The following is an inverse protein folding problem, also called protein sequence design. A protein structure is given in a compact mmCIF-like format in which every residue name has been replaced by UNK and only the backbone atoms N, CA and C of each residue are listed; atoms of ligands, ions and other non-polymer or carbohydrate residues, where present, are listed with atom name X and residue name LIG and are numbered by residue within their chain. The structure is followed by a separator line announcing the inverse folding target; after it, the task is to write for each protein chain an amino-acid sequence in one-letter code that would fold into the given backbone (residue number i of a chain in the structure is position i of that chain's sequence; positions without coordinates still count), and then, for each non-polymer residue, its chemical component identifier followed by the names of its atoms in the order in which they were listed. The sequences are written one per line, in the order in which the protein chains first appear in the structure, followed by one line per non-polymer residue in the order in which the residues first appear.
data_IF_103477176140
#
_entry.id   IF_103477176140
#
_cell.length_a   1.000
_cell.length_b   1.000
_cell.length_c   1.000
_cell.angle_alpha   90.00
_cell.angle_beta   90.00
_cell.angle_gamma   90.00
#
_symmetry.space_group_name_H-M   'P 1'
#
loop_
_entity.id
_entity.type
_entity.pdbx_description
1 polymer ?
#
# COMPACT_ATOMS: atom_id res chain seq x y z
N UNK A 1 47.12 8.52 -47.38
CA UNK A 1 46.82 9.61 -46.07
C UNK A 1 47.12 8.85 -44.92
N UNK A 2 48.33 8.65 -44.36
CA UNK A 2 48.53 8.16 -43.48
C UNK A 2 47.43 9.07 -41.95
N UNK A 3 46.59 8.55 -41.09
CA UNK A 3 45.64 8.90 -39.80
C UNK A 3 46.94 8.54 -39.20
N UNK A 4 47.86 9.80 -38.78
CA UNK A 4 48.61 9.82 -37.56
C UNK A 4 47.30 9.58 -36.16
N UNK A 5 47.13 9.29 -35.49
CA UNK A 5 46.55 8.75 -34.28
C UNK A 5 47.35 10.02 -33.06
N UNK A 6 46.16 10.48 -32.58
CA UNK A 6 46.61 11.45 -31.35
C UNK A 6 47.31 10.38 -30.70
N UNK A 7 48.89 11.04 -30.01
CA UNK A 7 49.45 10.14 -28.79
C UNK A 7 48.85 10.46 -27.46
N UNK A 8 48.75 11.75 -27.43
CA UNK A 8 47.51 12.20 -26.56
C UNK A 8 45.87 11.84 -26.47
N UNK A 9 45.59 11.08 -25.86
CA UNK A 9 43.58 10.89 -26.06
C UNK A 9 43.31 10.83 -24.13
N UNK A 10 42.13 10.56 -24.02
CA UNK A 10 41.58 10.71 -22.72
C UNK A 10 42.03 10.07 -21.87
N UNK A 11 42.22 8.40 -22.52
CA UNK A 11 42.68 7.15 -22.23
C UNK A 11 44.59 7.33 -21.27
N UNK A 12 44.86 8.44 -21.71
CA UNK A 12 46.68 8.12 -21.63
C UNK A 12 46.67 9.52 -20.86
N UNK A 13 46.03 10.90 -20.74
CA UNK A 13 45.94 11.73 -19.74
C UNK A 13 44.63 11.89 -18.87
N UNK A 14 44.06 10.34 -18.40
CA UNK A 14 43.42 10.55 -17.23
C UNK A 14 43.11 11.44 -16.32
N UNK A 15 44.38 11.63 -15.53
CA UNK A 15 44.61 13.10 -14.99
C UNK A 15 43.78 14.32 -15.11
N UNK A 16 43.68 14.58 -16.48
CA UNK A 16 43.53 15.95 -17.14
C UNK A 16 42.14 15.78 -17.44
N UNK A 17 41.56 14.71 -17.81
CA UNK A 17 39.88 14.71 -17.38
C UNK A 17 39.39 14.82 -16.12
N UNK A 18 38.32 16.13 -16.28
CA UNK A 18 37.11 16.33 -15.25
C UNK A 18 36.72 15.49 -14.86
N UNK A 19 36.69 15.17 -13.23
CA UNK A 19 35.94 13.74 -12.56
C UNK A 19 34.38 13.79 -13.10
N UNK A 20 33.71 12.98 -12.82
CA UNK A 20 32.44 12.54 -13.15
C UNK A 20 31.72 13.81 -12.43
N UNK A 21 30.94 14.70 -13.07
CA UNK A 21 30.27 15.09 -12.07
C UNK A 21 28.77 14.18 -12.27
N UNK A 22 27.95 14.03 -10.54
CA UNK A 22 26.80 13.34 -10.85
C UNK A 22 25.80 14.53 -10.53
N UNK A 23 25.15 14.59 -12.22
CA UNK A 23 23.96 15.35 -12.32
C UNK A 23 22.57 14.89 -11.70
N UNK A 24 22.39 13.38 -11.91
CA UNK A 24 21.43 12.63 -11.15
C UNK A 24 21.78 11.64 -10.33
N UNK A 25 20.61 11.25 -9.01
CA UNK A 25 20.41 10.77 -8.50
C UNK A 25 19.48 8.87 -9.22
N UNK A 26 19.55 8.40 -9.52
CA UNK A 26 18.66 7.41 -10.47
C UNK A 26 18.43 6.17 -9.19
N UNK A 27 16.85 6.94 -8.89
CA UNK A 27 16.63 5.91 -8.14
C UNK A 27 15.58 4.42 -8.20
N UNK A 28 15.46 3.37 -7.50
CA UNK A 28 14.38 2.44 -7.77
C UNK A 28 13.00 2.46 -7.11
N UNK A 29 13.38 3.67 -6.22
CA UNK A 29 12.27 3.25 -5.11
C UNK A 29 10.90 4.04 -5.61
N UNK A 30 9.98 3.22 -4.69
CA UNK A 30 8.51 3.70 -5.68
C UNK A 30 7.75 4.29 -4.38
N UNK A 31 7.50 5.52 -3.99
CA UNK A 31 6.40 6.56 -2.68
C UNK A 31 4.85 6.20 -3.03
N UNK A 32 4.93 5.00 -4.05
CA UNK A 32 3.52 4.51 -3.61
C UNK A 32 3.07 3.85 -2.29
N UNK A 33 2.44 4.20 -1.41
CA UNK A 33 1.20 3.23 -0.48
C UNK A 33 -0.13 2.38 -1.11
N UNK A 34 0.06 1.73 -1.93
CA UNK A 34 -1.38 1.10 -2.76
C UNK A 34 -2.46 0.53 -1.76
N UNK A 35 -1.86 -0.29 -0.46
CA UNK A 35 -2.45 -1.02 0.41
C UNK A 35 -3.18 0.43 1.32
N UNK A 36 -2.46 1.28 1.91
CA UNK A 36 -2.93 2.54 2.25
C UNK A 36 -3.61 3.03 1.83
N UNK A 37 -3.51 3.02 0.65
CA UNK A 37 -4.51 4.06 -0.13
C UNK A 37 -6.17 3.45 -0.79
N UNK A 38 -5.91 2.37 -0.50
CA UNK A 38 -7.11 1.45 -0.85
C UNK A 38 -8.25 1.41 0.48
N UNK A 39 -8.03 1.62 1.67
CA UNK A 39 -8.80 2.08 3.12
C UNK A 39 -8.91 3.71 3.39
N UNK A 40 -9.46 3.68 4.55
CA UNK A 40 -10.03 5.00 5.12
C UNK A 40 -8.82 5.63 5.93
N UNK A 41 -8.55 6.77 6.21
CA UNK A 41 -7.46 7.56 6.67
C UNK A 41 -8.13 8.07 7.77
N UNK A 42 -7.67 8.23 9.00
CA UNK A 42 -7.97 9.28 10.03
C UNK A 42 -6.45 9.29 10.48
N UNK A 43 -6.52 10.70 11.52
CA UNK A 43 -5.89 11.18 12.46
C UNK A 43 -5.66 10.53 13.73
N UNK A 44 -4.34 10.20 13.90
CA UNK A 44 -3.89 9.59 15.09
C UNK A 44 -4.27 10.22 16.48
N UNK A 45 -4.59 10.01 17.52
CA UNK A 45 -5.00 10.70 18.91
C UNK A 45 -3.54 11.93 19.26
N UNK A 46 -3.39 12.46 19.94
CA UNK A 46 -2.28 13.29 19.96
C UNK A 46 -1.18 12.89 21.20
N UNK A 47 -1.65 11.89 21.99
CA UNK A 47 -1.38 11.25 22.96
C UNK A 47 -1.72 9.62 22.87
N UNK A 48 -1.11 9.02 23.76
CA UNK A 48 -1.54 7.37 24.22
C UNK A 48 -0.48 6.70 23.22
N UNK A 49 -0.35 5.65 23.68
CA UNK A 49 0.48 4.12 22.36
C UNK A 49 -0.57 3.39 22.18
N UNK A 50 -2.19 3.53 22.39
CA UNK A 50 -3.18 2.71 22.31
C UNK A 50 -4.53 3.30 22.11
N UNK A 51 -5.33 3.28 21.85
CA UNK A 51 -6.79 3.85 21.65
C UNK A 51 -7.76 3.20 21.29
N UNK A 52 -9.18 3.26 21.98
CA UNK A 52 -10.37 2.41 21.59
C UNK A 52 -11.18 2.90 20.78
N UNK A 53 -11.88 2.16 20.24
CA UNK A 53 -13.02 2.62 19.30
C UNK A 53 -14.09 1.61 19.54
N UNK A 54 -15.20 2.20 20.38
CA UNK A 54 -16.63 1.88 20.47
C UNK A 54 -17.01 0.95 18.74
N UNK A 55 -17.75 -0.36 19.17
CA UNK A 55 -18.52 -1.22 18.28
C UNK A 55 -19.13 -1.39 18.84
N UNK A 56 -20.76 -2.12 17.98
CA UNK A 56 -21.65 -1.88 18.20
C UNK A 56 -21.59 -3.88 18.27
N UNK A 57 -21.99 -4.65 19.04
CA UNK A 57 -22.15 -5.90 19.66
C UNK A 57 -23.05 -6.66 18.95
N UNK A 58 -24.50 -6.36 19.52
CA UNK A 58 -25.78 -6.74 18.98
C UNK A 58 -26.69 -5.36 18.38
N UNK A 59 -27.28 -5.61 17.45
CA UNK A 59 -27.88 -4.27 16.69
C UNK A 59 -29.19 -4.85 17.87
N UNK A 60 -29.99 -3.50 17.80
CA UNK A 60 -31.06 -3.77 18.53
C UNK A 60 -31.96 -4.37 17.12
N UNK A 61 -33.45 -5.20 17.66
CA UNK A 61 -34.31 -5.53 16.83
C UNK A 61 -35.87 -5.02 16.77
N UNK A 62 -36.70 -4.57 16.36
CA UNK A 62 -37.46 -4.34 15.59
C UNK A 62 -38.66 -5.60 15.31
N UNK A 63 -39.53 -5.77 16.81
CA UNK A 63 -41.01 -6.58 16.16
C UNK A 63 -41.78 -5.81 15.04
N UNK A 64 -42.06 -6.34 13.54
CA UNK A 64 -42.46 -6.03 12.57
C UNK A 64 -44.19 -6.38 12.50
N UNK A 65 -44.55 -7.09 13.25
CA UNK A 65 -45.68 -7.75 13.36
C UNK A 65 -46.01 -7.70 14.96
N UNK A 66 -46.36 -7.02 15.82
CA UNK A 66 -47.33 -6.80 17.11
C UNK A 66 -48.43 -6.62 16.90
N UNK A 67 -49.11 -7.55 17.54
CA UNK A 67 -50.85 -7.46 17.36
C UNK A 67 -50.90 -6.50 18.24
N UNK A 68 -52.10 -6.04 18.62
CA UNK A 68 -53.10 -5.14 19.33
C UNK A 68 -52.89 -5.65 20.61
N UNK A 69 -52.52 -5.30 22.01
CA UNK A 69 -52.12 -5.56 23.20
C UNK A 69 -51.16 -6.61 23.41
N UNK A 70 -50.05 -6.71 23.00
CA UNK A 70 -49.01 -7.64 22.67
C UNK A 70 -47.84 -6.77 23.58
N UNK A 71 -46.83 -7.42 24.24
CA UNK A 71 -45.73 -6.69 24.69
C UNK A 71 -45.15 -7.12 23.17
N UNK A 72 -44.39 -5.73 23.51
CA UNK A 72 -43.30 -5.45 22.57
C UNK A 72 -42.21 -6.01 22.40
N UNK A 73 -41.79 -6.49 21.36
CA UNK A 73 -40.31 -7.87 21.53
C UNK A 73 -39.40 -6.39 21.06
N UNK A 74 -37.93 -7.18 21.27
CA UNK A 74 -37.24 -6.60 20.77
C UNK A 74 -36.09 -6.80 21.60
N UNK A 75 -34.32 -6.54 21.10
CA UNK A 75 -33.21 -7.61 21.64
C UNK A 75 -32.76 -6.22 22.19
N UNK A 76 -31.56 -6.03 23.09
CA UNK A 76 -31.14 -5.34 23.79
C UNK A 76 -30.19 -4.43 22.84
N UNK A 77 -29.67 -3.50 22.69
CA UNK A 77 -28.43 -3.00 22.11
C UNK A 77 -27.35 -2.98 23.24
N UNK A 78 -25.95 -3.86 22.43
CA UNK A 78 -25.03 -3.86 23.20
C UNK A 78 -23.92 -3.70 22.67
N UNK A 79 -22.80 -3.19 23.34
CA UNK A 79 -21.65 -2.37 22.50
C UNK A 79 -20.24 -2.85 23.16
N UNK A 80 -19.60 -3.38 22.71
CA UNK A 80 -18.11 -3.31 22.98
C UNK A 80 -17.45 -2.27 22.21
N UNK A 81 -15.69 -2.46 22.51
CA UNK A 81 -14.83 -2.05 21.80
C UNK A 81 -13.76 -2.72 21.29
N UNK A 82 -12.72 -2.14 20.19
CA UNK A 82 -11.92 -2.42 19.71
C UNK A 82 -10.58 -1.71 20.27
N UNK A 83 -9.26 -2.36 20.81
CA UNK A 83 -8.17 -1.73 21.29
C UNK A 83 -7.62 -1.89 20.10
N UNK A 84 -6.82 -0.65 19.67
CA UNK A 84 -6.18 -0.42 18.54
C UNK A 84 -4.53 0.25 19.06
N UNK A 85 -3.16 -0.74 18.61
CA UNK A 85 -2.21 -0.58 19.46
C UNK A 85 -1.68 1.07 18.48
N UNK A 86 -0.49 1.86 19.06
CA UNK A 86 0.07 3.14 17.91
C UNK A 86 1.38 2.58 18.05
N UNK A 87 2.15 2.30 16.79
CA UNK A 87 3.14 1.70 16.05
C UNK A 87 3.97 3.00 15.88
N UNK A 88 5.52 2.78 15.73
CA UNK A 88 6.56 3.58 15.28
C UNK A 88 7.10 2.86 14.43
N UNK A 89 7.42 3.42 13.07
CA UNK A 89 8.19 3.32 11.96
C UNK A 89 9.39 4.16 12.16
N UNK A 90 10.46 3.79 11.72
CA UNK A 90 11.45 4.98 11.55
C UNK A 90 12.46 3.63 11.53
N UNK A 91 13.12 4.85 10.52
CA UNK A 91 14.86 4.34 9.77
C UNK A 91 15.63 5.55 10.30
N UNK A 92 16.63 5.32 10.50
CA UNK A 92 18.35 5.91 10.70
C UNK A 92 19.13 5.88 9.69
N UNK A 93 19.93 6.88 9.33
CA UNK A 93 21.38 6.67 8.77
C UNK A 93 22.39 7.27 9.03
N UNK A 94 23.33 6.77 9.18
CA UNK A 94 24.72 7.29 9.85
C UNK A 94 25.59 7.23 8.28
N UNK A 95 26.50 8.83 8.38
CA UNK A 95 26.60 9.43 7.52
C UNK A 95 28.06 9.94 7.83
N UNK A 96 28.95 9.83 7.64
CA UNK A 96 30.53 10.78 7.89
C UNK A 96 30.24 12.01 7.33
N UNK A 97 31.36 13.00 7.69
CA UNK A 97 30.87 14.37 7.40
C UNK A 97 31.98 14.23 6.41
N UNK A 98 33.33 13.85 6.34
CA UNK A 98 33.88 13.92 5.29
C UNK A 98 32.84 13.76 3.91
N UNK A 99 31.93 12.93 3.63
CA UNK A 99 31.16 12.44 2.74
C UNK A 99 30.04 13.54 2.11
N UNK A 100 29.66 14.14 3.84
CA UNK A 100 28.60 15.41 3.45
C UNK A 100 29.01 16.45 2.82
N UNK A 101 30.51 16.76 3.09
CA UNK A 101 31.21 17.99 2.75
C UNK A 101 32.11 17.70 1.27
N UNK A 102 32.08 16.56 0.91
CA UNK A 102 32.69 16.46 -0.56
C UNK A 102 31.95 15.90 -1.50
N UNK A 103 30.66 15.68 -0.64
CA UNK A 103 29.46 14.75 -1.73
C UNK A 103 28.64 16.30 -2.72
N UNK A 104 28.21 15.79 -3.91
CA UNK A 104 26.97 16.61 -4.07
C UNK A 104 26.18 17.59 -2.96
N UNK A 105 25.77 18.52 -2.85
CA UNK A 105 24.66 18.82 -2.08
C UNK A 105 23.21 18.57 -2.30
N UNK A 106 22.54 17.92 -3.24
CA UNK A 106 21.83 16.63 -3.48
C UNK A 106 21.52 15.56 -2.88
N UNK A 107 22.99 15.10 -2.02
CA UNK A 107 23.02 13.76 -1.77
C UNK A 107 22.35 14.06 -0.13
N UNK A 108 22.10 15.11 0.75
CA UNK A 108 21.60 15.09 1.60
C UNK A 108 20.12 15.13 1.26
N UNK A 109 19.17 15.73 0.45
CA UNK A 109 18.11 15.49 0.22
C UNK A 109 17.64 14.35 -0.46
N UNK A 110 18.27 13.90 -1.48
CA UNK A 110 17.95 12.78 -1.50
C UNK A 110 17.82 11.53 -0.70
N UNK A 111 18.76 11.70 0.31
CA UNK A 111 18.78 10.63 1.61
C UNK A 111 17.60 10.19 2.27
N UNK A 112 17.29 11.73 2.57
CA UNK A 112 15.70 12.12 2.90
C UNK A 112 14.83 11.62 2.33
N UNK A 113 14.69 11.49 0.82
CA UNK A 113 13.71 11.27 -0.13
C UNK A 113 13.80 9.63 0.05
N UNK A 114 15.15 8.79 0.60
CA UNK A 114 15.06 7.08 0.59
C UNK A 114 14.65 6.86 1.66
N UNK A 115 14.92 7.53 2.55
CA UNK A 115 14.12 7.13 3.97
C UNK A 115 12.36 7.93 4.41
N UNK A 116 12.41 7.89 3.42
CA UNK A 116 10.61 8.88 3.42
C UNK A 116 10.17 7.64 2.62
N UNK A 117 10.86 6.89 1.19
CA UNK A 117 10.34 5.64 0.51
C UNK A 117 10.71 4.45 1.63
N UNK A 118 11.11 4.44 2.09
CA UNK A 118 11.49 3.13 2.94
C UNK A 118 10.28 3.17 4.31
N UNK A 119 10.04 4.32 4.54
CA UNK A 119 8.65 4.23 5.50
C UNK A 119 7.82 4.40 4.49
N UNK A 120 7.08 4.75 3.56
CA UNK A 120 6.59 4.24 2.65
C UNK A 120 5.99 2.53 2.73
N UNK A 121 6.95 2.30 2.37
CA UNK A 121 7.58 0.81 2.06
C UNK A 121 6.69 0.20 2.95
N UNK A 122 7.25 0.32 4.46
CA UNK A 122 7.39 0.02 6.02
C UNK A 122 5.56 -0.02 6.06
N UNK A 123 5.09 1.22 6.15
CA UNK A 123 3.66 1.45 6.21
C UNK A 123 2.84 0.35 5.03
N UNK A 124 2.85 0.52 4.23
CA UNK A 124 2.19 -0.31 3.17
C UNK A 124 2.30 -1.66 3.59
N UNK A 125 3.28 -2.64 3.84
CA UNK A 125 3.40 -3.37 3.94
C UNK A 125 2.84 -3.96 5.65
N UNK A 126 2.79 -3.11 6.57
CA UNK A 126 2.12 -3.03 7.74
C UNK A 126 0.52 -3.09 7.54
N UNK A 127 0.43 -2.59 6.41
CA UNK A 127 -1.30 -2.46 6.17
C UNK A 127 -1.60 -3.44 5.72
N UNK A 128 -0.95 -4.85 4.75
CA UNK A 128 -1.29 -6.16 3.84
C UNK A 128 -0.90 -7.14 5.24
N UNK A 129 0.05 -6.78 5.95
CA UNK A 129 -0.09 -7.69 7.05
C UNK A 129 -1.23 -7.70 8.16
N UNK A 130 -1.67 -6.20 8.50
CA UNK A 130 -3.03 -6.30 8.93
C UNK A 130 -4.43 -6.79 8.02
N UNK A 131 -4.49 -6.63 7.28
CA UNK A 131 -5.23 -7.56 6.31
C UNK A 131 -5.10 -8.95 6.18
N UNK A 132 -3.94 -9.89 6.40
CA UNK A 132 -3.64 -10.89 6.53
C UNK A 132 -4.44 -11.84 8.19
N UNK A 133 -3.88 -10.65 8.92
CA UNK A 133 -3.89 -11.26 10.45
C UNK A 133 -5.79 -10.89 10.45
N UNK A 134 -6.36 -9.76 10.65
CA UNK A 134 -7.83 -9.33 10.48
C UNK A 134 -9.14 -9.72 9.75
N UNK A 135 -8.48 -9.79 8.01
CA UNK A 135 -9.03 -10.23 6.76
C UNK A 135 -10.21 -11.75 7.20
N UNK A 136 -11.04 -11.80 6.46
CA UNK A 136 -11.44 -12.83 6.35
C UNK A 136 -11.05 -13.62 4.95
N UNK A 137 -10.56 -14.89 5.12
CA UNK A 137 -10.05 -16.22 3.91
C UNK A 137 -11.14 -16.10 3.05
N UNK A 138 -11.14 -15.75 1.77
CA UNK A 138 -11.91 -16.16 0.79
C UNK A 138 -12.19 -17.79 0.24
N UNK A 139 -13.35 -18.38 0.06
CA UNK A 139 -13.23 -19.54 -0.36
C UNK A 139 -12.40 -20.04 -1.42
N UNK A 140 -11.84 -21.05 -1.61
CA UNK A 140 -10.64 -21.60 -2.65
C UNK A 140 -10.64 -21.23 -4.11
N UNK A 141 -9.71 -20.64 -4.81
CA UNK A 141 -10.17 -20.46 -6.02
C UNK A 141 -8.78 -20.78 -6.83
N UNK A 142 -8.86 -20.83 -8.28
CA UNK A 142 -7.32 -21.09 -9.34
C UNK A 142 -6.67 -19.58 -9.40
N UNK A 143 -5.75 -19.34 -9.23
CA UNK A 143 -4.74 -18.53 -10.19
C UNK A 143 -5.03 -18.41 -10.97
N UNK A 144 -5.88 -18.16 -11.82
CA UNK A 144 -6.04 -17.87 -13.37
C UNK A 144 -7.38 -16.25 -12.87
N UNK A 145 -7.54 -16.20 -14.38
CA UNK A 145 -8.41 -14.76 -15.02
C UNK A 145 -9.90 -15.11 -14.50
N UNK A 146 -10.38 -16.66 -14.85
CA UNK A 146 -11.32 -17.39 -14.39
C UNK A 146 -11.49 -17.36 -12.70
N UNK A 147 -10.99 -17.35 -12.13
CA UNK A 147 -10.62 -17.88 -11.02
C UNK A 147 -10.80 -16.29 -10.11
N UNK A 148 -10.11 -15.50 -10.67
CA UNK A 148 -9.90 -13.80 -10.22
C UNK A 148 -11.04 -13.64 -10.42
N UNK A 149 -12.28 -13.45 -11.24
CA UNK A 149 -13.43 -13.51 -11.65
C UNK A 149 -14.52 -13.93 -10.66
N UNK A 150 -14.20 -15.37 -10.45
CA UNK A 150 -14.79 -16.40 -9.40
C UNK A 150 -14.35 -15.42 -8.22
N UNK A 151 -13.59 -15.25 -7.88
CA UNK A 151 -13.20 -14.29 -6.58
C UNK A 151 -14.39 -12.84 -6.15
N UNK A 152 -13.90 -12.38 -7.36
CA UNK A 152 -14.29 -11.32 -7.21
C UNK A 152 -15.96 -11.26 -7.27
N UNK A 153 -16.49 -12.45 -8.07
CA UNK A 153 -18.05 -12.42 -8.36
C UNK A 153 -18.95 -12.83 -6.04
N UNK A 154 -18.27 -13.89 -5.99
CA UNK A 154 -18.56 -14.58 -4.83
C UNK A 154 -17.77 -13.13 -3.86
N UNK A 155 -17.06 -13.31 -3.29
CA UNK A 155 -16.59 -12.17 -2.16
C UNK A 155 -17.26 -11.00 -1.78
N UNK A 156 -17.45 -9.63 -3.23
CA UNK A 156 -17.78 -8.56 -2.95
C UNK A 156 -19.05 -8.79 -2.18
N UNK A 157 -20.06 -9.61 -2.61
CA UNK A 157 -21.26 -9.66 -2.32
C UNK A 157 -21.19 -10.18 -0.81
N UNK A 158 -20.30 -10.92 0.05
CA UNK A 158 -20.27 -11.40 0.83
C UNK A 158 -19.34 -10.63 1.78
N UNK A 159 -18.44 -10.02 1.25
CA UNK A 159 -17.56 -8.55 2.17
C UNK A 159 -19.11 -7.85 2.61
N UNK A 160 -20.15 -6.97 1.42
CA UNK A 160 -21.39 -6.42 1.80
C UNK A 160 -22.21 -7.13 2.62
N UNK A 161 -22.00 -8.20 2.86
CA UNK A 161 -22.92 -8.86 4.07
C UNK A 161 -22.32 -8.78 5.03
N UNK A 162 -21.25 -8.95 5.23
CA UNK A 162 -20.74 -9.20 6.38
C UNK A 162 -20.34 -7.44 7.36
N UNK A 163 -19.79 -6.86 6.56
CA UNK A 163 -19.50 -5.13 6.48
C UNK A 163 -20.66 -4.90 6.59
N UNK A 164 -21.96 -4.53 5.91
CA UNK A 164 -22.40 -3.76 5.43
C UNK A 164 -22.09 -2.53 4.89
N UNK A 165 -21.08 -2.32 4.25
CA UNK A 165 -20.30 -1.62 3.09
C UNK A 165 -19.82 -2.64 1.98
N UNK A 166 -19.76 -1.39 0.60
CA UNK A 166 -19.50 -2.06 -0.53
C UNK A 166 -18.04 -2.19 -0.55
N UNK A 167 -17.61 -3.04 -0.69
CA UNK A 167 -15.91 -3.45 -1.25
C UNK A 167 -16.20 -2.58 -2.60
N UNK A 168 -15.14 -1.76 -2.46
CA UNK A 168 -14.64 -0.92 -3.89
C UNK A 168 -13.36 -0.70 -4.25
N UNK A 169 -12.32 -1.43 -3.60
CA UNK A 169 -11.09 -1.13 -3.83
C UNK A 169 -10.69 -3.36 -3.83
N UNK A 170 -9.47 -3.19 -5.44
CA UNK A 170 -9.01 -4.23 -4.96
C UNK A 170 -7.71 -4.08 -5.25
N UNK A 171 -6.79 -4.81 -4.34
CA UNK A 171 -5.38 -4.61 -4.32
C UNK A 171 -4.80 -6.13 -4.61
N UNK A 172 -3.70 -5.84 -5.25
CA UNK A 172 -3.05 -7.10 -6.07
C UNK A 172 -1.68 -6.98 -6.43
N UNK A 173 -0.92 -7.90 -6.22
CA UNK A 173 0.29 -8.02 -6.62
C UNK A 173 0.85 -7.72 -7.77
N UNK A 174 1.75 -7.56 -8.36
CA UNK A 174 2.37 -7.26 -9.61
C UNK A 174 2.26 -8.64 -10.62
N UNK A 175 2.26 -9.78 -10.04
CA UNK A 175 1.82 -10.95 -11.01
C UNK A 175 0.46 -10.92 -11.09
N UNK A 176 -0.44 -10.79 -10.55
CA UNK A 176 -1.99 -10.88 -10.83
C UNK A 176 -1.77 -9.50 -12.06
N UNK A 177 -0.95 -8.14 -11.49
CA UNK A 177 -1.43 -7.44 -12.83
C UNK A 177 -0.81 -7.83 -14.02
N UNK A 178 0.77 -8.83 -14.36
CA UNK A 178 0.67 -9.58 -15.21
C UNK A 178 -0.19 -10.38 -16.07
N UNK A 179 -0.67 -11.34 -14.94
CA UNK A 179 -2.34 -12.14 -15.45
C UNK A 179 -3.40 -11.19 -15.97
N UNK A 180 -3.65 -9.88 -15.08
CA UNK A 180 -4.56 -8.92 -15.97
C UNK A 180 -4.28 -8.74 -17.30
N UNK A 181 -3.02 -8.23 -17.29
CA UNK A 181 -2.78 -7.57 -19.15
C UNK A 181 -2.82 -8.47 -19.52
N UNK A 182 -2.17 -9.85 -19.85
CA UNK A 182 -2.36 -10.69 -20.68
C UNK A 182 -3.16 -11.57 -20.88
N UNK A 183 -4.63 -11.18 -20.11
CA UNK A 183 -5.76 -11.81 -20.55
C UNK A 183 -6.48 -11.28 -21.66
N UNK A 184 -6.41 -12.50 -22.61
CA UNK A 184 -7.14 -12.31 -24.15
C UNK A 184 -8.78 -12.98 -23.91
N UNK A 185 -9.42 -12.61 -24.88
CA UNK A 185 -10.93 -13.52 -25.54
C UNK A 185 -10.49 -14.28 -26.33
N UNK A 186 -11.04 -15.74 -26.75
CA UNK A 186 -10.58 -16.62 -27.13
C UNK A 186 -10.34 -16.16 -28.98
N UNK A 187 -11.04 -15.08 -29.12
CA UNK A 187 -10.44 -14.13 -30.39
C UNK A 187 -9.78 -13.47 -30.22
N UNK A 188 -8.63 -13.28 -29.40
CA UNK A 188 -6.89 -12.84 -29.13
C UNK A 188 -7.17 -10.77 -28.63
N UNK A 189 -8.84 -10.84 -28.11
CA UNK A 189 -8.99 -9.44 -27.93
C UNK A 189 -8.73 -9.27 -26.21
N UNK A 190 -8.12 -8.43 -25.96
CA UNK A 190 -7.66 -8.27 -24.67
C UNK A 190 -8.81 -7.81 -23.67
N UNK A 191 -8.84 -8.69 -22.68
CA UNK A 191 -10.28 -8.60 -21.72
C UNK A 191 -10.39 -7.39 -20.89
N UNK A 192 -9.07 -6.94 -20.06
CA UNK A 192 -9.01 -5.59 -20.12
C UNK A 192 -8.44 -4.29 -20.47
N UNK A 193 -9.07 -3.82 -20.91
CA UNK A 193 -9.02 -2.38 -22.09
C UNK A 193 -9.01 -1.34 -21.14
N UNK A 194 -8.16 -0.54 -21.07
CA UNK A 194 -8.07 0.97 -20.31
C UNK A 194 -9.33 1.38 -20.69
N UNK A 195 -10.32 2.07 -20.01
CA UNK A 195 -12.03 2.04 -20.00
C UNK A 195 -12.07 3.37 -21.13
N UNK A 196 -11.17 3.55 -21.72
CA UNK A 196 -11.19 4.88 -22.45
C UNK A 196 -10.98 4.32 -24.22
N UNK A 197 -11.94 4.23 -25.08
CA UNK A 197 -12.01 3.77 -26.51
C UNK A 197 -11.16 4.66 -27.98
N UNK A 198 -10.56 5.73 -26.93
CA UNK A 198 -10.40 6.74 -27.69
C UNK A 198 -9.26 6.77 -27.74
N UNK A 199 -8.50 5.33 -27.95
CA UNK A 199 -7.13 6.06 -27.96
C UNK A 199 -5.85 6.96 -27.04
N UNK A 200 -6.50 7.43 -25.78
CA UNK A 200 -6.01 8.04 -25.06
C UNK A 200 -5.32 7.32 -23.41
N UNK A 201 -4.02 7.28 -23.70
CA UNK A 201 -3.21 6.65 -22.99
C UNK A 201 -3.51 6.39 -21.65
N UNK A 202 -4.32 5.83 -20.71
CA UNK A 202 -4.64 6.08 -19.48
C UNK A 202 -3.87 6.78 -18.57
N UNK A 203 -4.61 7.77 -17.68
CA UNK A 203 -3.47 8.19 -17.33
C UNK A 203 -2.77 7.40 -15.71
N UNK A 204 -1.73 7.30 -16.45
CA UNK A 204 -0.78 5.98 -15.24
C UNK A 204 -0.09 7.30 -14.54
N UNK A 205 -0.85 7.90 -13.72
CA UNK A 205 -0.24 8.51 -12.45
C UNK A 205 0.47 7.55 -11.47
N UNK A 206 1.38 7.64 -11.35
CA UNK A 206 2.07 7.10 -10.58
C UNK A 206 2.12 6.72 -9.28
N UNK A 207 0.38 6.60 -8.98
CA UNK A 207 0.19 6.71 -7.65
C UNK A 207 -0.73 5.38 -7.63
N UNK A 208 -0.21 4.44 -7.70
CA UNK A 208 -1.55 3.08 -6.76
C UNK A 208 -2.26 3.03 -7.65
N UNK A 209 -3.09 3.68 -8.77
CA UNK A 209 -4.43 2.57 -9.43
C UNK A 209 -4.38 2.22 -11.07
N UNK A 210 -4.17 1.35 -11.09
CA UNK A 210 -4.01 1.32 -12.37
C UNK A 210 -4.95 1.26 -13.39
N UNK A 211 -6.60 0.86 -12.87
CA UNK A 211 -7.60 0.94 -13.65
C UNK A 211 -9.13 0.20 -12.35
N UNK A 212 -9.98 0.23 -13.44
CA UNK A 212 -10.86 -0.95 -12.65
C UNK A 212 -10.90 -2.12 -13.74
N UNK A 213 -11.05 -3.10 -12.58
CA UNK A 213 -11.67 -4.99 -12.88
C UNK A 213 -12.89 -5.13 -12.11
N UNK A 214 -13.39 -5.34 -12.99
CA UNK A 214 -15.08 -5.45 -12.58
C UNK A 214 -16.00 -4.52 -11.93
N UNK A 215 -15.12 -3.56 -11.96
CA UNK A 215 -16.43 -2.47 -11.11
C UNK A 215 -15.54 -2.23 -9.82
N UNK A 216 -14.16 -2.64 -9.64
CA UNK A 216 -13.10 -2.47 -8.29
C UNK A 216 -12.02 -1.76 -8.35
N UNK A 217 -11.73 -0.25 -8.02
CA UNK A 217 -10.79 0.35 -7.92
C UNK A 217 -9.69 -0.98 -7.82
N UNK A 218 -9.10 -0.81 -8.87
CA UNK A 218 -7.42 -1.98 -9.02
C UNK A 218 -6.13 -1.00 -8.49
N UNK A 219 -5.77 -1.47 -7.01
CA UNK A 219 -4.34 -0.85 -6.91
C UNK A 219 -3.41 -1.72 -6.65
N UNK A 220 -2.31 -2.20 -7.66
CA UNK A 220 -1.43 -2.92 -7.70
C UNK A 220 0.13 -2.06 -6.69
N UNK A 221 -0.16 -3.60 -5.54
CA UNK A 221 0.97 -2.97 -4.53
C UNK A 221 2.01 -3.72 -5.11
N UNK A 222 3.38 -3.01 -5.26
CA UNK A 222 4.73 -3.69 -5.60
C UNK A 222 5.87 -3.60 -4.25
N UNK A 223 4.74 -3.27 -2.88
CA UNK A 223 5.46 -3.65 -1.49
C UNK A 223 4.77 -4.80 -0.72
N UNK A 224 4.14 -5.97 -1.49
CA UNK A 224 3.45 -7.25 -1.03
C UNK A 224 4.76 -7.93 -0.73
N UNK A 225 4.35 -8.82 0.33
CA UNK A 225 5.60 -9.98 0.53
C UNK A 225 4.62 -11.18 0.06
N UNK A 226 4.19 -11.32 -0.42
CA UNK A 226 3.42 -12.28 -1.33
C UNK A 226 4.00 -11.77 -2.92
N UNK A 227 4.54 -12.15 -3.50
CA UNK A 227 5.07 -11.56 -5.25
C UNK A 227 4.54 -13.00 -6.18
N UNK A 228 4.25 -13.84 -5.95
CA UNK A 228 3.41 -14.74 -6.89
C UNK A 228 2.03 -15.23 -6.47
N UNK A 229 1.48 -15.81 -7.71
CA UNK A 229 0.17 -16.21 -7.51
C UNK A 229 -0.30 -17.27 -6.59
N UNK A 230 -0.24 -17.08 -5.33
CA UNK A 230 -0.61 -17.96 -4.28
C UNK A 230 -1.70 -16.98 -3.54
N UNK A 231 -1.63 -17.96 -2.27
CA UNK A 231 -2.90 -17.08 -1.53
C UNK A 231 -2.26 -15.78 -0.40
N UNK A 232 -3.19 -15.09 -0.16
CA UNK A 232 -3.16 -13.68 0.33
C UNK A 232 -2.57 -12.98 -0.61
N UNK A 233 -2.41 -13.18 -2.17
CA UNK A 233 -1.37 -12.33 -3.95
C UNK A 233 -3.03 -11.35 -3.74
N UNK A 234 -4.08 -11.36 -3.83
CA UNK A 234 -4.66 -10.58 -3.70
C UNK A 234 -6.50 -9.93 -2.40
N UNK A 235 -6.43 -8.93 -2.47
CA UNK A 235 -7.16 -8.14 -1.27
C UNK A 235 -8.53 -7.62 -2.21
N UNK A 236 -9.87 -8.37 -1.53
CA UNK A 236 -10.39 -7.32 -1.81
C UNK A 236 -10.84 -6.20 -0.53
N UNK A 237 -11.37 -5.24 -0.45
CA UNK A 237 -11.64 -4.15 0.26
C UNK A 237 -12.72 -3.47 0.59
N UNK A 238 -13.09 -3.60 1.77
CA UNK A 238 -14.42 -2.17 1.81
C UNK A 238 -13.81 -0.79 2.40
N UNK A 239 -13.51 0.28 2.34
CA UNK A 239 -12.68 1.28 2.84
C UNK A 239 -12.56 1.63 3.67
N UNK A 240 -14.13 1.21 4.46
CA UNK A 240 -14.66 2.28 5.43
C UNK A 240 -14.42 0.95 6.75
N UNK A 241 -13.87 -0.48 6.29
CA UNK A 241 -14.04 -1.52 7.48
C UNK A 241 -12.77 -1.30 7.79
N UNK A 242 -11.62 -0.87 7.22
CA UNK A 242 -10.26 -0.77 8.04
C UNK A 242 -9.89 0.90 7.85
N UNK A 243 -9.27 1.42 8.98
CA UNK A 243 -9.13 2.74 8.63
C UNK A 243 -7.18 3.26 9.45
N UNK A 244 -6.30 3.50 8.61
CA UNK A 244 -5.16 3.77 8.59
C UNK A 244 -4.99 5.16 9.21
N UNK A 245 -4.61 5.28 10.36
CA UNK A 245 -4.22 6.44 11.74
C UNK A 245 -2.78 7.27 11.36
N UNK A 246 -2.28 7.90 10.78
CA UNK A 246 -0.82 8.79 11.28
C UNK A 246 -1.15 9.69 11.23
N UNK A 247 0.37 9.93 12.44
CA UNK A 247 0.46 11.27 12.73
C UNK A 247 2.01 11.93 11.95
N UNK A 248 1.51 13.27 11.57
CA UNK A 248 2.58 14.11 10.78
C UNK A 248 4.22 13.25 11.17
N UNK A 249 5.12 13.17 9.89
CA UNK A 249 6.28 12.37 9.75
C UNK A 249 7.21 13.83 10.53
N UNK A 250 8.26 12.96 11.14
CA UNK A 250 9.14 14.15 11.67
C UNK A 250 10.26 13.58 11.34
N UNK A 251 10.93 14.80 10.67
CA UNK A 251 12.44 14.16 10.67
C UNK A 251 13.13 14.58 11.26
N UNK A 252 14.08 14.06 12.52
CA UNK A 252 14.95 14.31 13.14
C UNK A 252 16.02 14.71 12.37
N UNK A 253 16.33 15.76 12.26
CA UNK A 253 18.29 16.09 12.08
C UNK A 253 18.75 15.79 13.75
N UNK A 254 19.73 14.90 13.36
CA UNK A 254 20.94 15.28 13.28
C UNK A 254 21.67 15.12 15.50
N UNK A 255 21.88 13.87 15.28
CA UNK A 255 23.08 14.13 16.15
C UNK A 255 24.13 14.04 16.15
N UNK A 256 25.16 14.61 15.94
CA UNK A 256 26.93 14.91 15.65
C UNK A 256 27.38 14.08 16.90
N UNK A 257 27.99 12.80 16.09
CA UNK A 257 28.79 11.34 16.90
C UNK A 257 30.16 12.31 17.12
N UNK A 258 30.60 12.00 18.81
CA UNK A 258 31.76 11.95 18.67
C UNK A 258 32.72 12.23 17.65
N UNK A 259 33.04 10.73 16.72
CA UNK A 259 33.61 10.27 15.93
C UNK A 259 33.79 10.91 14.35
N UNK A 260 33.10 11.95 14.38
CA UNK A 260 32.94 12.63 12.90
C UNK A 260 31.73 12.17 12.19
N UNK A 261 30.56 11.92 12.57
CA UNK A 261 29.37 11.08 11.99
C UNK A 261 28.19 12.05 12.23
N UNK A 262 27.15 12.13 11.12
CA UNK A 262 26.22 12.62 11.45
C UNK A 262 24.81 11.65 11.55
N UNK A 263 24.14 11.58 12.29
CA UNK A 263 22.62 10.28 12.00
C UNK A 263 21.62 11.42 11.69
N UNK A 264 20.91 10.84 10.47
CA UNK A 264 19.79 11.27 10.43
C UNK A 264 18.49 10.67 10.29
N UNK A 265 17.36 10.66 11.06
CA UNK A 265 16.50 9.65 11.11
C UNK A 265 15.06 10.26 10.54
N UNK A 266 14.28 9.29 10.16
CA UNK A 266 12.91 9.74 9.72
C UNK A 266 12.07 8.66 10.60
N UNK A 267 10.92 9.72 11.12
CA UNK A 267 9.92 8.56 11.81
C UNK A 267 8.94 9.12 11.79
N UNK A 268 7.80 7.84 12.33
CA UNK A 268 6.27 8.18 12.32
C UNK A 268 5.62 7.41 13.02
N UNK A 269 4.77 7.43 13.78
CA UNK A 269 3.79 6.78 14.44
C UNK A 269 2.34 6.63 14.25
N UNK A 270 2.09 5.34 13.68
CA UNK A 270 0.95 4.81 12.52
C UNK A 270 -0.15 3.95 13.35
N UNK A 271 -1.20 3.58 13.27
CA UNK A 271 -2.28 3.05 13.89
C UNK A 271 -3.26 2.04 12.64
N UNK A 272 -3.17 1.02 12.47
CA UNK A 272 -4.10 0.19 11.84
C UNK A 272 -5.49 -0.48 12.22
N UNK A 273 -6.26 0.20 12.56
CA UNK A 273 -7.45 -0.40 13.06
C UNK A 273 -8.59 -1.18 11.82
N UNK A 274 -8.99 -2.66 12.33
CA UNK A 274 -9.43 -3.46 11.59
C UNK A 274 -11.11 -3.19 12.53
N UNK A 275 -11.85 -2.20 12.06
CA UNK A 275 -12.99 -2.16 12.84
C UNK A 275 -14.13 -3.36 12.29
N UNK A 276 -14.12 -3.67 10.95
CA UNK A 276 -14.73 -5.02 10.87
C UNK A 276 -14.04 -6.39 9.59
N UNK A 277 -13.22 -7.03 9.84
CA UNK A 277 -12.52 -7.92 9.54
C UNK A 277 -13.02 -8.75 8.15
N UNK A 278 -14.74 -9.10 8.47
CA UNK A 278 -15.21 -9.22 6.91
C UNK A 278 -15.42 -8.44 6.11
N UNK A 279 -14.97 -7.08 5.93
CA UNK A 279 -15.02 -6.01 4.77
C UNK A 279 -13.51 -5.95 4.48
N UNK A 280 -12.73 -6.93 4.47
CA UNK A 280 -11.49 -7.32 3.83
C UNK A 280 -11.63 -9.11 3.53
N UNK A 281 -11.31 -9.48 2.20
CA UNK A 281 -11.31 -10.61 1.27
C UNK A 281 -10.11 -11.29 0.94
N UNK A 282 -9.41 -11.92 1.44
CA UNK A 282 -8.26 -12.86 1.07
C UNK A 282 -8.41 -13.08 0.07
N UNK A 283 -7.51 -13.64 -0.89
CA UNK A 283 -7.64 -14.53 -2.32
C UNK A 283 -6.76 -15.83 -1.36
N UNK A 284 -7.47 -17.37 -1.44
CA UNK A 284 -7.05 -18.07 -1.06
C UNK A 284 -6.86 -19.50 -2.81
N UNK A 285 -5.92 -19.63 -2.89
CA UNK A 285 -5.66 -20.69 -3.84
C UNK A 285 -5.91 -22.06 -3.59
N UNK A 286 -5.98 -22.64 -4.71
CA UNK A 286 -6.85 -24.22 -4.54
C UNK A 286 -5.09 -24.93 -4.57
#
# INVERSE_FOLDING_TARGET
RVIVKATNDTSTNTGLTLPPHMNEFVTTSIDGRPAVDAVSRGTLPASGMSFTIPKLSTAPTIDSDSTQGEALGGTEMASTYITVDVKKAAGLQTISWELLDRSSPAFYDELIKELNYAYAKATDQATTAAFVASGTQASTQAATIAGLKAYISKEVPAAYAAAGKFARNLVINTAWWETIMAADDTTNRPLFMASNPQNNPGNISGQSIVGDVLGLNTFVDPHMAVTTLIDESAFIVAPESFTFYEAPKTTLNVQALANGQLQVAVYGYYAIAPKVGGGVRRFNLT
#
